data_IF_970977424170
#
_entry.id   IF_970977424170
#
_cell.length_a   1.000
_cell.length_b   1.000
_cell.length_c   1.000
_cell.angle_alpha   90.00
_cell.angle_beta   90.00
_cell.angle_gamma   90.00
#
_symmetry.space_group_name_H-M   'P 1'
#
loop_
_entity.id
_entity.type
_entity.pdbx_description
1 polymer ?
#
# COMPACT_ATOMS: atom_id res chain seq x y z
N UNK A 1 -5.36 37.68 -46.72
CA UNK A 1 -6.82 37.36 -47.90
C UNK A 1 -7.68 36.71 -46.83
N UNK A 2 -8.59 37.29 -45.79
CA UNK A 2 -9.79 37.55 -45.84
C UNK A 2 -10.11 35.93 -45.72
N UNK A 3 -11.22 35.59 -44.94
CA UNK A 3 -12.77 36.06 -44.55
C UNK A 3 -13.04 35.07 -43.78
N UNK A 4 -12.97 35.67 -42.26
CA UNK A 4 -14.52 35.94 -41.94
C UNK A 4 -16.10 35.13 -42.17
N UNK A 5 -16.59 34.95 -41.48
CA UNK A 5 -18.26 34.74 -41.61
C UNK A 5 -18.70 33.85 -39.91
N UNK A 6 -18.97 34.61 -38.97
CA UNK A 6 -20.03 34.35 -38.79
C UNK A 6 -21.10 33.02 -37.97
N UNK A 7 -21.48 33.39 -36.62
CA UNK A 7 -22.27 33.65 -35.79
C UNK A 7 -23.57 32.79 -36.33
N UNK A 8 -24.32 32.14 -35.45
CA UNK A 8 -26.04 31.44 -35.34
C UNK A 8 -25.33 30.81 -33.90
N UNK A 9 -25.69 31.88 -32.36
CA UNK A 9 -26.88 31.70 -31.80
C UNK A 9 -28.18 30.44 -32.42
N UNK A 10 -28.87 29.77 -31.05
CA UNK A 10 -29.91 30.06 -30.38
C UNK A 10 -29.56 28.79 -29.83
N UNK A 11 -29.62 28.77 -28.44
CA UNK A 11 -31.33 28.92 -27.48
C UNK A 11 -32.31 27.58 -27.94
N UNK A 12 -32.32 27.25 -26.37
CA UNK A 12 -33.30 26.59 -25.88
C UNK A 12 -32.73 25.38 -24.67
N UNK A 13 -32.76 25.83 -23.30
CA UNK A 13 -34.09 26.01 -22.10
C UNK A 13 -34.88 24.52 -22.92
N UNK A 14 -34.90 23.81 -21.75
CA UNK A 14 -35.76 22.92 -20.43
C UNK A 14 -35.06 22.73 -19.28
N UNK A 15 -35.59 22.78 -18.22
CA UNK A 15 -35.92 22.10 -17.12
C UNK A 15 -36.25 20.78 -16.98
N UNK A 16 -35.27 20.14 -16.16
CA UNK A 16 -36.36 19.09 -15.79
C UNK A 16 -35.61 18.31 -14.52
N UNK A 17 -36.49 19.08 -13.32
CA UNK A 17 -35.92 18.49 -11.62
C UNK A 17 -36.48 17.61 -11.47
N UNK A 18 -35.31 16.09 -11.46
CA UNK A 18 -35.90 15.07 -10.60
C UNK A 18 -35.37 14.53 -9.59
N UNK A 19 -35.49 14.98 -8.61
CA UNK A 19 -34.99 14.52 -7.27
C UNK A 19 -35.27 12.96 -7.28
N UNK A 20 -33.71 12.22 -7.27
CA UNK A 20 -34.61 10.58 -6.67
C UNK A 20 -33.01 10.31 -5.55
N UNK A 21 -33.29 10.99 -4.23
CA UNK A 21 -32.55 9.89 -3.75
C UNK A 21 -32.93 8.59 -3.33
N UNK A 22 -31.20 7.90 -3.82
CA UNK A 22 -31.23 6.53 -3.13
C UNK A 22 -29.67 6.46 -2.63
N UNK A 23 -29.66 6.44 -1.69
CA UNK A 23 -28.54 5.69 -0.62
C UNK A 23 -28.04 4.75 -0.95
N UNK A 24 -26.67 4.45 -1.45
CA UNK A 24 -26.48 3.56 -1.58
C UNK A 24 -24.67 3.49 -1.98
N UNK A 25 -24.35 3.30 -0.45
CA UNK A 25 -22.45 3.34 -0.46
C UNK A 25 -21.74 2.02 -1.59
N UNK A 26 -21.48 3.03 -2.30
CA UNK A 26 -20.53 1.77 -3.22
C UNK A 26 -18.99 3.48 -3.05
N UNK A 27 -18.17 3.27 -2.08
CA UNK A 27 -17.30 3.89 -1.89
C UNK A 27 -15.84 3.12 -1.31
N UNK A 28 -15.38 2.73 -2.22
CA UNK A 28 -14.34 1.65 -1.58
C UNK A 28 -13.39 1.09 -2.63
N UNK A 29 -13.92 1.05 -4.03
CA UNK A 29 -12.81 0.57 -4.89
C UNK A 29 -12.00 1.52 -5.84
N UNK A 30 -12.08 2.55 -5.79
CA UNK A 30 -11.29 3.78 -6.38
C UNK A 30 -10.33 4.44 -5.68
N UNK A 31 -10.26 4.11 -4.39
CA UNK A 31 -9.04 5.07 -3.89
C UNK A 31 -7.90 3.91 -3.69
N UNK A 32 -7.97 2.37 -3.79
CA UNK A 32 -6.93 2.02 -3.39
C UNK A 32 -5.72 1.99 -4.90
N UNK A 33 -6.80 2.00 -6.18
CA UNK A 33 -5.76 1.97 -7.38
C UNK A 33 -5.53 3.07 -7.53
N UNK A 34 -5.92 4.14 -7.31
CA UNK A 34 -5.25 5.78 -7.30
C UNK A 34 -3.98 5.72 -6.25
N UNK A 35 -4.17 5.66 -5.57
CA UNK A 35 -3.37 5.86 -4.32
C UNK A 35 -1.79 4.98 -4.45
N UNK A 36 -1.89 3.14 -5.03
CA UNK A 36 -1.31 2.25 -5.58
C UNK A 36 -0.51 3.29 -6.59
N UNK A 37 -0.99 3.78 -7.58
CA UNK A 37 -0.33 4.50 -8.96
C UNK A 37 0.22 5.67 -8.67
N UNK A 38 -0.07 6.51 -7.68
CA UNK A 38 0.64 7.75 -7.08
C UNK A 38 2.07 6.97 -5.91
N UNK A 39 2.12 6.03 -5.73
CA UNK A 39 2.86 5.55 -5.16
C UNK A 39 3.94 4.99 -5.65
N UNK A 40 4.04 4.50 -6.92
CA UNK A 40 5.08 3.69 -7.85
C UNK A 40 5.74 5.48 -8.65
N UNK A 41 5.22 6.61 -8.31
CA UNK A 41 5.70 8.08 -9.01
C UNK A 41 6.70 8.50 -7.87
N UNK A 42 6.57 8.31 -6.66
CA UNK A 42 7.31 8.77 -5.11
C UNK A 42 8.60 7.65 -4.52
N UNK A 43 9.49 8.45 -4.56
CA UNK A 43 10.27 7.39 -3.54
C UNK A 43 9.93 7.00 -2.27
N UNK A 44 9.79 6.05 -1.51
CA UNK A 44 9.15 6.03 -0.55
C UNK A 44 9.66 4.02 -0.01
N UNK A 45 9.29 3.74 1.18
CA UNK A 45 9.61 2.65 1.60
C UNK A 45 8.36 1.91 2.08
N UNK A 46 8.39 0.17 1.68
CA UNK A 46 7.18 0.03 2.48
C UNK A 46 8.06 -1.28 3.04
N UNK A 47 7.15 -1.47 4.26
CA UNK A 47 7.13 -2.89 4.63
C UNK A 47 5.84 -3.56 3.98
N UNK A 48 6.43 -4.82 3.75
CA UNK A 48 5.44 -5.61 2.88
C UNK A 48 4.88 -7.34 4.22
N UNK A 49 4.02 -7.26 4.56
CA UNK A 49 3.57 -8.83 5.19
C UNK A 49 2.58 -9.57 4.20
N UNK A 50 3.26 -10.74 3.35
CA UNK A 50 2.54 -11.81 2.89
C UNK A 50 2.19 -12.60 4.11
N UNK A 51 0.69 -12.94 3.64
CA UNK A 51 0.05 -14.05 4.34
C UNK A 51 -1.05 -15.23 3.73
N UNK A 52 -1.36 -16.40 3.89
CA UNK A 52 -2.15 -17.17 3.58
C UNK A 52 -3.65 -17.09 4.58
N UNK A 53 -4.43 -17.43 3.95
CA UNK A 53 -5.45 -18.15 5.32
C UNK A 53 -5.35 -18.87 6.31
N UNK A 54 -4.41 -19.50 6.60
CA UNK A 54 -4.00 -20.26 7.51
C UNK A 54 -2.75 -19.64 8.57
N UNK A 55 -2.82 -18.71 9.81
CA UNK A 55 -2.27 -18.38 10.26
C UNK A 55 -1.75 -18.52 11.38
N UNK A 56 -0.40 -19.05 11.48
CA UNK A 56 0.13 -19.43 12.99
C UNK A 56 0.22 -18.33 14.01
N UNK A 57 0.91 -18.39 15.20
CA UNK A 57 0.56 -18.24 16.45
C UNK A 57 1.80 -16.78 16.15
N UNK A 58 3.21 -17.67 15.42
CA UNK A 58 4.63 -16.90 15.11
C UNK A 58 4.03 -15.60 13.86
N UNK A 59 3.15 -15.97 12.89
CA UNK A 59 2.74 -15.40 11.67
C UNK A 59 1.57 -13.98 12.06
N UNK A 60 1.13 -14.26 13.44
CA UNK A 60 0.35 -13.43 14.02
C UNK A 60 0.89 -12.13 14.40
N UNK A 61 2.45 -12.74 15.24
CA UNK A 61 3.00 -12.26 15.94
C UNK A 61 3.97 -11.19 15.07
N UNK A 62 4.50 -11.89 13.99
CA UNK A 62 5.40 -10.72 12.92
C UNK A 62 3.97 -9.75 12.56
N UNK A 63 3.41 -9.74 12.25
CA UNK A 63 2.28 -8.84 11.51
C UNK A 63 2.15 -7.96 12.52
N UNK A 64 1.78 -7.88 13.92
CA UNK A 64 1.30 -7.32 14.85
C UNK A 64 2.51 -6.34 14.97
N UNK A 65 3.69 -7.05 15.56
CA UNK A 65 5.19 -6.42 15.58
C UNK A 65 5.40 -5.24 14.84
N UNK A 66 5.37 -5.67 13.52
CA UNK A 66 6.10 -5.13 12.42
C UNK A 66 4.90 -3.92 12.15
N UNK A 67 3.79 -3.79 11.83
CA UNK A 67 2.74 -2.97 11.99
C UNK A 67 2.97 -1.78 12.96
N UNK A 68 2.88 -2.19 14.54
CA UNK A 68 3.27 -1.59 15.61
C UNK A 68 4.63 -0.60 15.60
N UNK A 69 5.51 -1.50 14.99
CA UNK A 69 6.41 -0.54 14.54
C UNK A 69 6.37 0.65 13.85
N UNK A 70 5.68 0.31 12.92
CA UNK A 70 5.53 1.19 11.87
C UNK A 70 4.74 2.41 12.21
N UNK A 71 3.95 2.01 13.06
CA UNK A 71 2.38 3.18 13.38
C UNK A 71 3.25 3.84 14.48
N UNK A 72 4.01 3.22 15.16
CA UNK A 72 4.87 3.71 16.42
C UNK A 72 6.05 4.61 16.70
N UNK A 73 6.64 3.63 15.73
CA UNK A 73 7.99 4.89 15.59
C UNK A 73 8.24 5.78 14.03
N UNK A 74 7.14 5.58 13.39
CA UNK A 74 6.91 6.14 12.02
C UNK A 74 6.28 6.95 11.61
N UNK A 75 5.20 7.11 12.56
CA UNK A 75 4.05 7.87 12.20
C UNK A 75 4.05 9.17 11.22
N UNK A 76 5.05 10.10 11.14
CA UNK A 76 4.75 11.02 10.35
C UNK A 76 5.28 10.64 8.71
N UNK A 77 5.93 9.53 8.56
CA UNK A 77 6.23 8.95 7.75
C UNK A 77 5.20 8.28 6.68
N UNK A 78 4.52 7.35 7.66
CA UNK A 78 3.48 6.88 7.53
C UNK A 78 2.19 7.58 6.82
N UNK A 79 1.88 9.27 7.63
CA UNK A 79 1.37 10.04 7.46
C UNK A 79 1.56 10.80 6.14
N UNK A 80 2.85 11.22 5.64
CA UNK A 80 3.18 11.65 4.67
C UNK A 80 3.65 11.09 3.06
N UNK A 81 3.24 9.49 3.11
CA UNK A 81 3.25 8.50 2.26
C UNK A 81 4.69 8.35 2.06
N UNK A 82 6.16 8.48 3.02
CA UNK A 82 7.21 7.94 2.55
C UNK A 82 7.68 6.76 3.15
N UNK A 83 6.63 6.22 3.79
CA UNK A 83 6.84 4.96 4.84
C UNK A 83 5.28 4.16 3.88
N UNK A 84 5.61 2.94 3.90
CA UNK A 84 3.88 2.46 3.62
C UNK A 84 3.79 1.00 4.52
N UNK A 85 3.04 0.68 4.78
CA UNK A 85 2.68 -0.70 5.54
C UNK A 85 1.58 -1.75 4.61
N UNK A 86 1.88 -2.97 4.06
CA UNK A 86 0.57 -3.47 3.51
C UNK A 86 0.84 -4.61 3.88
N UNK A 87 -0.21 -5.10 4.40
CA UNK A 87 -0.40 -6.65 4.70
C UNK A 87 -1.32 -7.24 3.30
N UNK A 88 -0.89 -8.52 2.93
CA UNK A 88 -0.63 -9.07 1.32
C UNK A 88 -1.43 -10.66 1.76
N UNK A 89 -2.83 -11.11 1.35
CA UNK A 89 -3.20 -12.27 1.32
C UNK A 89 -3.09 -12.97 0.30
N UNK A 90 -1.72 -13.80 -0.08
CA UNK A 90 -1.63 -14.22 -1.00
C UNK A 90 -2.33 -15.71 -1.61
N UNK A 91 -4.03 -15.58 -0.82
CA UNK A 91 -4.96 -16.63 -1.15
C UNK A 91 -6.35 -15.84 -1.81
N UNK A 92 -5.78 -14.23 -1.88
CA UNK A 92 -6.24 -13.78 -2.88
C UNK A 92 -5.69 -13.57 -4.16
N UNK A 93 -6.13 -14.29 -5.36
CA UNK A 93 -6.62 -14.13 -6.46
C UNK A 93 -5.76 -12.67 -7.16
N UNK A 94 -6.42 -11.72 -6.69
CA UNK A 94 -5.67 -10.13 -6.80
C UNK A 94 -4.28 -9.87 -6.40
N UNK A 95 -3.83 -10.62 -5.52
CA UNK A 95 -2.48 -10.64 -5.16
C UNK A 95 -1.77 -11.28 -6.08
N UNK A 96 -1.85 -12.44 -6.48
CA UNK A 96 -0.90 -13.35 -7.38
C UNK A 96 0.23 -12.71 -8.12
N UNK A 97 0.12 -11.45 -8.53
CA UNK A 97 1.18 -10.72 -9.58
C UNK A 97 2.19 -10.77 -8.04
N UNK A 98 1.58 -10.04 -7.22
CA UNK A 98 2.74 -9.13 -6.48
C UNK A 98 2.86 -10.57 -5.48
N UNK A 99 2.63 -11.52 -5.00
CA UNK A 99 3.20 -12.93 -4.61
C UNK A 99 4.48 -13.40 -5.39
N UNK A 100 3.99 -13.94 -6.81
CA UNK A 100 5.23 -14.32 -7.99
C UNK A 100 6.38 -12.90 -7.89
N UNK A 101 6.40 -11.50 -8.05
CA UNK A 101 7.36 -10.84 -8.06
C UNK A 101 8.24 -11.16 -6.80
N UNK A 102 7.83 -11.18 -5.64
CA UNK A 102 8.40 -11.74 -4.41
C UNK A 102 8.86 -13.12 -4.10
N UNK A 103 8.36 -14.13 -5.18
CA UNK A 103 8.63 -15.35 -4.82
C UNK A 103 8.06 -15.79 -3.77
N UNK A 104 6.58 -15.40 -3.06
CA UNK A 104 6.00 -15.76 -1.82
C UNK A 104 4.86 -16.41 -2.16
N UNK A 105 5.22 -17.96 -1.18
CA UNK A 105 4.42 -19.50 -1.23
C UNK A 105 3.49 -19.67 0.41
N UNK A 106 4.11 -18.89 1.26
CA UNK A 106 3.84 -18.64 2.67
C UNK A 106 3.90 -17.09 3.02
N UNK A 107 3.81 -17.08 4.81
CA UNK A 107 3.97 -16.00 5.51
C UNK A 107 5.25 -15.31 5.07
N UNK A 108 5.28 -14.30 4.63
CA UNK A 108 7.01 -13.62 4.26
C UNK A 108 7.10 -12.09 4.87
N UNK A 109 7.75 -11.71 5.22
CA UNK A 109 8.06 -10.53 5.40
C UNK A 109 9.48 -9.76 4.58
N UNK A 110 9.15 -8.54 4.48
CA UNK A 110 10.30 -7.37 3.00
C UNK A 110 10.10 -6.36 3.62
N UNK A 111 10.92 -5.78 3.64
CA UNK A 111 11.17 -3.96 3.37
C UNK A 111 12.02 -3.94 2.00
N UNK A 112 11.17 -2.73 1.12
CA UNK A 112 11.55 -2.56 0.01
C UNK A 112 11.59 -0.52 0.06
N UNK A 113 12.51 -0.37 -0.97
CA UNK A 113 12.52 0.77 -1.01
C UNK A 113 12.58 1.15 -2.69
N UNK A 114 11.59 2.48 -3.07
CA UNK A 114 11.13 3.03 -4.16
C UNK A 114 12.14 3.93 -4.01
N UNK A 115 13.03 4.17 -4.99
CA UNK A 115 13.79 5.35 -5.75
C UNK A 115 13.75 5.57 -7.09
N UNK A 116 13.52 6.45 -7.63
CA UNK A 116 13.46 6.92 -9.12
C UNK A 116 13.02 5.69 -10.10
N UNK A 117 11.48 5.40 -9.75
CA UNK A 117 11.09 3.80 -10.05
C UNK A 117 11.49 3.01 -10.28
N UNK A 118 12.65 2.63 -9.14
CA UNK A 118 12.96 1.11 -9.42
C UNK A 118 12.94 1.05 -7.70
N UNK A 119 12.74 -0.41 -7.80
CA UNK A 119 12.59 -0.66 -6.55
C UNK A 119 13.97 -1.80 -6.25
N UNK A 120 14.11 -1.86 -4.94
CA UNK A 120 15.44 -2.83 -3.77
C UNK A 120 14.39 -3.16 -3.13
N UNK A 121 14.51 -4.63 -2.15
CA UNK A 121 13.86 -5.38 -1.49
C UNK A 121 14.69 -6.10 -0.69
N UNK A 122 14.85 -6.59 0.49
CA UNK A 122 14.97 -7.31 1.53
C UNK A 122 14.09 -8.64 1.63
N UNK A 123 14.30 -9.84 1.78
CA UNK A 123 13.64 -10.58 2.58
C UNK A 123 14.05 -10.45 3.68
N UNK A 124 12.91 -10.21 5.08
CA UNK A 124 13.28 -10.51 6.74
C UNK A 124 12.62 -12.11 7.09
N UNK A 125 12.02 -12.88 6.30
CA UNK A 125 11.55 -13.32 6.94
C UNK A 125 11.84 -14.49 7.94
N UNK A 126 12.97 -14.98 6.99
CA UNK A 126 13.67 -15.83 8.49
C UNK A 126 14.09 -14.74 9.53
N UNK A 127 14.76 -13.57 9.82
CA UNK A 127 14.88 -12.85 10.68
C UNK A 127 13.07 -12.71 11.99
N UNK A 128 12.25 -12.55 11.20
CA UNK A 128 10.88 -12.37 11.54
C UNK A 128 10.68 -13.75 12.55
N UNK A 129 10.50 -14.85 11.55
CA UNK A 129 9.90 -15.84 12.49
C UNK A 129 11.37 -16.47 13.57
N UNK A 130 12.39 -16.10 13.59
CA UNK A 130 13.31 -16.20 14.53
C UNK A 130 12.82 -15.28 15.76
N UNK A 131 12.37 -14.23 15.68
CA UNK A 131 12.43 -13.20 16.10
C UNK A 131 11.20 -13.12 16.97
N UNK A 132 9.98 -12.67 16.30
CA UNK A 132 8.30 -11.94 16.34
C UNK A 132 8.20 -12.07 17.65
N UNK A 133 8.15 -13.54 17.77
CA UNK A 133 7.26 -14.25 18.99
C UNK A 133 8.31 -14.55 20.21
N UNK A 134 9.69 -14.81 20.09
CA UNK A 134 10.09 -15.02 20.86
C UNK A 134 11.12 -13.90 21.96
N UNK A 135 11.42 -13.29 20.74
CA UNK A 135 12.33 -12.18 21.01
C UNK A 135 11.39 -10.86 20.78
N UNK A 136 10.61 -10.46 20.98
CA UNK A 136 9.84 -9.18 20.17
C UNK A 136 10.35 -8.05 20.37
N UNK A 137 11.13 -7.28 21.40
CA UNK A 137 12.23 -6.49 21.44
C UNK A 137 12.92 -6.09 20.23
N UNK A 138 13.92 -7.37 20.19
CA UNK A 138 15.09 -7.43 19.11
C UNK A 138 14.32 -7.78 18.05
N UNK A 139 12.80 -8.38 17.57
CA UNK A 139 12.52 -8.29 16.13
C UNK A 139 12.05 -6.40 15.71
N UNK A 140 11.75 -6.09 16.88
CA UNK A 140 10.97 -4.77 16.96
C UNK A 140 12.21 -3.59 16.61
N UNK A 141 13.45 -3.91 17.36
CA UNK A 141 14.26 -2.89 17.17
C UNK A 141 15.22 -3.34 15.58
N UNK A 142 15.26 -4.33 15.07
CA UNK A 142 15.81 -4.76 13.65
C UNK A 142 15.08 -4.08 12.18
N UNK A 143 13.73 -4.30 12.80
CA UNK A 143 12.67 -3.90 11.66
C UNK A 143 12.95 -1.80 11.80
N UNK A 144 12.86 -1.77 13.38
CA UNK A 144 12.79 -0.26 13.00
C UNK A 144 14.74 0.22 12.25
N UNK A 145 15.41 -0.02 12.71
CA UNK A 145 17.18 -0.07 12.32
C UNK A 145 17.00 -0.06 10.88
N UNK A 146 16.16 -1.20 10.13
CA UNK A 146 16.47 -1.33 8.80
C UNK A 146 15.35 -0.56 8.46
N UNK A 147 14.38 0.24 8.26
CA UNK A 147 13.44 1.00 7.85
C UNK A 147 14.11 2.17 8.05
N UNK A 148 14.76 2.77 8.91
CA UNK A 148 15.79 3.69 9.71
C UNK A 148 16.71 4.26 8.23
N UNK A 149 17.22 2.64 8.20
CA UNK A 149 18.32 3.08 7.18
C UNK A 149 17.48 3.28 5.63
N UNK A 150 16.71 2.64 5.47
CA UNK A 150 16.28 2.91 4.27
C UNK A 150 15.50 4.11 3.82
N UNK A 151 15.01 4.92 4.86
CA UNK A 151 14.49 6.37 4.64
C UNK A 151 15.63 7.20 4.47
N UNK A 152 16.51 7.22 4.53
CA UNK A 152 18.12 7.98 4.28
C UNK A 152 18.36 8.25 2.91
#
# INVERSE_FOLDING_TARGET
QMCMNRLILALIICCGLTACDNNGTKKSASTDVEQAQQLEQKDHVEVLYFHGKQRCATCMAIEKNAKEVVEVQFANELKNGTLVFRTIDISDPKNETIAEIYEVTWSSLFVSKWKDGKETYENLTEYAFANARTAPDTFKNGITEKVRTLLK
#
